data_IF_522040996228
#
_entry.id   IF_522040996228
#
_cell.length_a   1.000
_cell.length_b   1.000
_cell.length_c   1.000
_cell.angle_alpha   90.00
_cell.angle_beta   90.00
_cell.angle_gamma   90.00
#
_symmetry.space_group_name_H-M   'P 1'
#
loop_
_entity.id
_entity.type
_entity.pdbx_description
1 polymer ?
#
# COMPACT_ATOMS: atom_id res chain seq x y z
N UNK A 1 1.71 9.65 64.69
CA UNK A 1 1.61 11.22 64.32
C UNK A 1 2.92 10.92 62.68
N UNK A 2 4.45 10.42 62.87
CA UNK A 2 5.06 10.06 61.79
C UNK A 2 4.19 9.40 60.44
N UNK A 3 3.48 8.39 60.67
CA UNK A 3 2.57 7.95 59.78
C UNK A 3 2.00 8.66 59.03
N UNK A 4 1.03 9.35 59.82
CA UNK A 4 -0.22 10.52 59.54
C UNK A 4 0.81 11.58 58.84
N UNK A 5 1.63 12.07 58.81
CA UNK A 5 2.05 13.51 58.33
C UNK A 5 2.74 12.55 57.01
N UNK A 6 3.71 11.36 56.74
CA UNK A 6 4.56 10.73 55.41
C UNK A 6 3.14 10.57 54.53
N UNK A 7 1.27 10.39 55.39
CA UNK A 7 0.68 9.80 54.30
C UNK A 7 0.11 11.38 53.51
N UNK A 8 0.01 12.12 54.50
CA UNK A 8 -0.44 13.59 54.02
C UNK A 8 0.68 14.04 52.90
N UNK A 9 1.74 14.19 53.22
CA UNK A 9 3.01 14.42 52.04
C UNK A 9 2.67 13.93 50.96
N UNK A 10 2.39 12.12 50.93
CA UNK A 10 2.43 11.53 49.76
C UNK A 10 1.06 11.87 48.76
N UNK A 11 -0.05 12.42 49.37
CA UNK A 11 -1.02 13.23 48.86
C UNK A 11 -1.02 13.88 48.76
N UNK A 12 -0.12 15.20 48.87
CA UNK A 12 0.21 16.31 48.59
C UNK A 12 1.19 16.28 47.50
N UNK A 13 2.26 15.86 47.24
CA UNK A 13 2.99 15.09 46.18
C UNK A 13 2.21 14.44 45.32
N UNK A 14 1.44 13.48 45.05
CA UNK A 14 0.14 13.19 44.03
C UNK A 14 -0.81 14.32 43.75
N UNK A 15 -0.93 15.34 44.59
CA UNK A 15 -1.94 16.70 43.74
C UNK A 15 -0.69 17.43 43.38
N UNK A 16 0.17 17.91 43.84
CA UNK A 16 1.02 18.87 42.93
C UNK A 16 1.97 18.47 41.71
N UNK A 17 2.03 17.21 41.34
CA UNK A 17 2.17 17.17 39.76
C UNK A 17 1.44 17.28 38.91
N UNK A 18 1.21 18.52 37.93
CA UNK A 18 0.70 19.06 36.89
C UNK A 18 0.87 17.64 35.97
N UNK A 19 -0.32 16.57 36.11
CA UNK A 19 -0.31 15.73 34.36
C UNK A 19 -0.49 16.67 33.62
N UNK A 20 0.83 16.95 33.01
CA UNK A 20 0.61 17.07 31.58
C UNK A 20 -0.32 16.31 30.99
N UNK A 21 -1.46 16.99 31.27
CA UNK A 21 -2.71 16.22 30.06
C UNK A 21 -1.93 17.12 28.85
N UNK A 22 -1.08 16.02 28.06
CA UNK A 22 -1.09 16.17 26.92
C UNK A 22 -2.52 16.50 25.80
N UNK A 23 -3.02 17.77 25.38
CA UNK A 23 -4.26 18.48 25.18
C UNK A 23 -3.56 17.35 23.55
N UNK A 24 -4.93 16.72 24.00
CA UNK A 24 -5.16 15.97 22.08
C UNK A 24 -5.30 16.86 21.46
N UNK A 25 -4.59 16.94 20.60
CA UNK A 25 -4.57 17.85 19.23
C UNK A 25 -5.98 17.44 18.66
N UNK A 26 -6.75 18.47 18.26
CA UNK A 26 -7.72 18.30 17.60
C UNK A 26 -7.64 17.63 16.02
N UNK A 27 -8.30 16.68 15.81
CA UNK A 27 -8.31 16.78 14.32
C UNK A 27 -8.28 17.87 13.37
N UNK A 28 -8.08 17.72 12.38
CA UNK A 28 -8.04 18.40 11.26
C UNK A 28 -9.39 18.64 10.72
N UNK A 29 -9.82 19.54 10.36
CA UNK A 29 -11.12 20.62 10.05
C UNK A 29 -11.18 19.61 8.36
N UNK A 30 -12.54 18.85 8.10
CA UNK A 30 -12.31 18.55 6.96
C UNK A 30 -12.13 19.62 5.62
N UNK A 31 -12.14 21.43 5.84
CA UNK A 31 -11.75 21.98 5.22
C UNK A 31 -10.23 22.32 4.79
N UNK A 32 -9.54 21.85 6.09
CA UNK A 32 -8.27 22.11 6.11
C UNK A 32 -7.65 20.42 5.10
N UNK A 33 -8.14 19.78 4.68
CA UNK A 33 -7.81 18.73 3.52
C UNK A 33 -8.02 19.37 2.46
N UNK A 34 -7.14 19.20 1.76
CA UNK A 34 -7.37 18.95 0.11
C UNK A 34 -7.72 17.63 -0.63
N UNK A 35 -7.67 16.44 0.09
CA UNK A 35 -7.85 15.10 -0.39
C UNK A 35 -9.57 15.05 0.09
N UNK A 36 -10.13 14.62 -1.51
CA UNK A 36 -11.50 14.22 -1.44
C UNK A 36 -12.24 13.31 -0.15
N UNK A 37 -11.16 12.27 -0.04
CA UNK A 37 -11.57 11.56 0.99
C UNK A 37 -9.71 10.81 1.99
N UNK A 38 -10.19 10.97 3.26
CA UNK A 38 -9.01 10.92 3.90
C UNK A 38 -9.14 10.30 5.03
N UNK A 39 -8.86 9.11 5.41
CA UNK A 39 -8.92 7.89 6.82
C UNK A 39 -7.41 7.66 7.39
N UNK A 40 -7.31 8.33 8.89
CA UNK A 40 -6.55 7.57 9.69
C UNK A 40 -7.32 6.56 10.37
N UNK A 41 -6.39 5.76 10.42
CA UNK A 41 -6.37 3.95 11.23
C UNK A 41 -5.86 3.97 12.36
N UNK A 42 -5.95 3.22 13.34
CA UNK A 42 -4.57 2.34 14.26
C UNK A 42 -4.87 1.59 14.03
N UNK A 43 -3.21 1.09 13.66
CA UNK A 43 -2.43 0.06 12.68
C UNK A 43 -2.73 -0.93 13.90
N UNK A 44 -2.61 -1.03 14.71
CA UNK A 44 -3.23 -2.21 15.85
C UNK A 44 -4.62 -2.92 15.93
N UNK A 45 -5.31 -2.37 15.91
CA UNK A 45 -6.27 -2.30 16.15
C UNK A 45 -7.44 -2.44 15.08
N UNK A 46 -6.95 -1.68 14.06
CA UNK A 46 -7.87 -1.26 12.98
C UNK A 46 -9.07 -0.02 13.25
N UNK A 47 -9.25 0.27 14.21
CA UNK A 47 -9.96 1.41 14.59
C UNK A 47 -10.00 2.74 14.06
N UNK A 48 -10.90 3.12 13.18
CA UNK A 48 -10.94 4.40 12.41
C UNK A 48 -11.11 5.60 13.12
N UNK A 49 -9.90 6.02 13.67
CA UNK A 49 -9.77 7.42 14.35
C UNK A 49 -10.10 8.71 13.56
N UNK A 50 -10.04 8.76 12.52
CA UNK A 50 -10.68 10.31 11.59
C UNK A 50 -11.31 9.56 10.70
N UNK A 51 -12.11 10.14 9.97
CA UNK A 51 -12.61 9.86 8.69
C UNK A 51 -13.37 10.92 7.75
N UNK A 52 -12.61 11.26 6.81
CA UNK A 52 -13.46 12.65 5.46
C UNK A 52 -14.30 12.00 4.90
N UNK A 53 -15.24 11.76 4.17
CA UNK A 53 -15.60 10.64 2.90
C UNK A 53 -15.18 9.51 2.84
N UNK A 54 -14.70 8.52 3.94
CA UNK A 54 -14.12 8.00 4.42
C UNK A 54 -14.97 5.92 3.23
N UNK A 55 -16.23 6.28 3.83
CA UNK A 55 -17.28 5.51 2.98
C UNK A 55 -17.38 5.70 1.30
N UNK A 56 -16.46 6.94 0.77
CA UNK A 56 -16.79 7.14 -0.57
C UNK A 56 -16.52 6.32 -1.71
N UNK A 57 -17.08 5.84 -2.59
CA UNK A 57 -16.33 5.04 -3.47
C UNK A 57 -15.77 6.17 -4.77
N UNK A 58 -14.47 6.27 -5.32
CA UNK A 58 -13.72 6.58 -5.53
C UNK A 58 -12.92 5.66 -6.51
N UNK A 59 -12.32 6.30 -7.75
CA UNK A 59 -11.31 6.03 -8.59
C UNK A 59 -9.92 6.49 -7.43
N UNK A 60 -9.23 4.98 -7.42
CA UNK A 60 -8.10 4.87 -6.86
C UNK A 60 -6.57 4.65 -7.27
N UNK A 61 -7.17 5.12 -8.43
CA UNK A 61 -5.56 4.92 -9.65
C UNK A 61 -4.72 3.64 -9.08
N UNK A 62 -3.05 4.20 -8.86
CA UNK A 62 -2.09 2.95 -8.57
C UNK A 62 -2.15 3.00 -7.02
N UNK A 63 -2.73 3.65 -6.19
CA UNK A 63 -2.66 2.79 -5.33
C UNK A 63 -3.54 1.83 -5.19
N UNK A 64 -4.07 0.87 -6.02
CA UNK A 64 -4.52 -0.47 -6.24
C UNK A 64 -3.14 -1.21 -6.37
N UNK A 65 -2.10 -0.83 -6.81
CA UNK A 65 -0.52 -1.41 -6.78
C UNK A 65 -0.22 -1.75 -5.48
N UNK A 66 -0.82 -1.61 -4.47
CA UNK A 66 -0.74 -1.76 -2.71
C UNK A 66 -0.84 -3.26 -3.03
N UNK A 67 -2.18 -3.57 -3.34
CA UNK A 67 -3.06 -5.25 -3.01
C UNK A 67 -2.15 -6.32 -4.11
N UNK A 68 -1.56 -5.57 -5.63
CA UNK A 68 -1.12 -6.28 -6.34
C UNK A 68 -0.17 -6.51 -5.82
N UNK A 69 1.02 -6.03 -5.24
CA UNK A 69 2.07 -6.40 -4.78
C UNK A 69 2.00 -7.36 -3.66
N UNK A 70 1.40 -7.16 -2.53
CA UNK A 70 0.94 -8.13 -1.80
C UNK A 70 0.43 -9.62 -1.98
N UNK A 71 -0.46 -9.88 -3.14
CA UNK A 71 -0.91 -10.31 -3.50
C UNK A 71 0.13 -11.40 -4.52
N UNK A 72 1.20 -10.71 -5.42
CA UNK A 72 1.99 -11.24 -5.76
C UNK A 72 3.23 -11.87 -4.72
N UNK A 73 3.32 -11.12 -3.39
CA UNK A 73 4.39 -11.91 -2.66
C UNK A 73 3.77 -12.69 -2.09
N UNK A 74 2.94 -12.96 -1.64
CA UNK A 74 1.69 -14.21 -1.32
C UNK A 74 2.14 -15.45 -2.34
N UNK A 75 2.09 -14.86 -3.52
CA UNK A 75 1.29 -16.37 -4.51
C UNK A 75 2.84 -16.81 -5.90
N UNK A 76 3.76 -16.11 -5.79
CA UNK A 76 5.04 -16.57 -6.52
C UNK A 76 6.28 -16.36 -5.81
N UNK A 77 7.12 -16.97 -6.80
CA UNK A 77 8.87 -16.98 -6.16
C UNK A 77 9.36 -15.50 -7.09
N UNK A 78 9.51 -15.28 -6.08
CA UNK A 78 10.75 -13.82 -6.17
C UNK A 78 11.72 -13.66 -7.34
N UNK A 79 12.71 -15.35 -7.53
CA UNK A 79 13.46 -15.51 -8.40
C UNK A 79 13.24 -16.18 -9.79
N UNK A 80 11.41 -16.29 -9.70
CA UNK A 80 10.84 -16.55 -10.99
C UNK A 80 10.72 -15.50 -12.08
N UNK A 81 11.09 -16.23 -13.72
CA UNK A 81 11.30 -15.19 -14.38
C UNK A 81 10.07 -15.16 -15.14
N UNK A 82 9.77 -13.62 -15.05
CA UNK A 82 8.24 -13.63 -16.02
C UNK A 82 8.96 -12.84 -17.45
N UNK A 83 8.02 -13.18 -18.23
CA UNK A 83 8.25 -12.41 -19.36
C UNK A 83 7.12 -11.65 -20.07
N UNK A 84 7.29 -10.27 -20.74
CA UNK A 84 6.72 -8.94 -20.44
C UNK A 84 5.61 -9.51 -22.23
N UNK A 85 4.06 -9.78 -21.47
CA UNK A 85 3.61 -10.06 -22.93
C UNK A 85 3.11 -8.93 -23.88
N UNK A 86 2.30 -9.16 -24.86
CA UNK A 86 2.11 -8.00 -25.86
C UNK A 86 1.12 -7.48 -24.96
N UNK A 87 0.60 -7.81 -24.46
CA UNK A 87 -0.44 -6.55 -23.32
C UNK A 87 0.20 -6.01 -22.63
N UNK A 88 0.91 -6.11 -21.98
CA UNK A 88 2.15 -5.83 -21.04
C UNK A 88 2.53 -4.56 -21.48
N UNK A 89 3.39 -5.09 -22.75
CA UNK A 89 3.95 -3.71 -23.57
C UNK A 89 3.33 -2.86 -24.25
N UNK A 90 1.93 -3.17 -24.36
CA UNK A 90 1.22 -1.78 -24.76
C UNK A 90 0.09 -0.87 -23.32
N UNK A 91 0.95 -1.29 -22.47
CA UNK A 91 0.44 -0.65 -21.12
C UNK A 91 0.61 0.88 -21.15
N UNK A 92 -0.30 1.98 -20.87
CA UNK A 92 0.00 3.47 -21.19
C UNK A 92 1.01 3.94 -20.02
N UNK A 93 1.75 4.89 -20.44
CA UNK A 93 2.34 5.87 -19.20
C UNK A 93 1.69 5.59 -18.10
N UNK A 94 2.21 5.76 -16.85
CA UNK A 94 3.72 5.33 -16.44
C UNK A 94 4.33 3.98 -16.78
N UNK A 95 5.36 3.73 -17.38
CA UNK A 95 5.59 2.05 -17.25
C UNK A 95 7.51 1.84 -17.99
N UNK A 96 7.64 1.38 -17.61
CA UNK A 96 8.78 0.40 -17.72
C UNK A 96 9.62 0.64 -18.78
N UNK A 97 8.34 0.41 -20.02
CA UNK A 97 8.73 0.45 -21.41
C UNK A 97 9.22 -0.43 -22.24
N UNK A 98 9.35 -1.97 -21.43
CA UNK A 98 9.60 -3.54 -21.74
C UNK A 98 8.92 -4.29 -22.85
N UNK A 99 9.98 -4.11 -24.00
CA UNK A 99 9.39 -4.90 -25.14
C UNK A 99 8.64 -6.27 -24.57
N UNK A 100 7.89 -6.25 -25.66
CA UNK A 100 7.34 -8.02 -25.28
C UNK A 100 8.51 -9.03 -25.63
N UNK A 101 8.42 -10.08 -24.86
CA UNK A 101 9.59 -11.53 -25.14
C UNK A 101 10.27 -11.08 -23.80
N UNK A 102 10.65 -9.43 -23.60
CA UNK A 102 11.90 -9.40 -22.58
C UNK A 102 11.49 -9.75 -21.07
N UNK A 103 13.04 -10.65 -20.41
CA UNK A 103 12.10 -11.02 -19.49
C UNK A 103 12.87 -10.65 -18.14
N UNK A 104 12.56 -11.26 -16.87
CA UNK A 104 12.66 -9.97 -15.39
C UNK A 104 12.55 -11.05 -14.57
N UNK A 105 13.57 -11.10 -13.31
CA UNK A 105 12.76 -12.10 -12.07
C UNK A 105 11.43 -11.11 -11.64
N UNK A 106 10.59 -11.82 -10.83
CA UNK A 106 9.52 -11.30 -10.02
C UNK A 106 9.84 -10.44 -9.18
N UNK A 107 10.94 -10.38 -8.56
CA UNK A 107 11.16 -9.43 -7.36
C UNK A 107 11.71 -7.98 -8.22
N UNK A 108 12.28 -7.69 -9.31
CA UNK A 108 12.56 -6.72 -9.86
C UNK A 108 11.40 -6.04 -10.64
N UNK A 109 10.62 -6.49 -10.97
CA UNK A 109 9.43 -5.72 -11.43
C UNK A 109 8.37 -5.38 -9.94
N UNK A 110 8.77 -6.58 -9.50
CA UNK A 110 8.04 -6.10 -7.90
C UNK A 110 8.61 -4.70 -7.29
N UNK A 111 9.73 -4.56 -7.37
CA UNK A 111 10.60 -3.43 -6.94
C UNK A 111 10.41 -2.37 -8.05
N UNK A 112 10.39 -2.44 -9.26
CA UNK A 112 9.90 -2.09 -10.29
C UNK A 112 8.67 -0.71 -10.18
N UNK A 113 7.65 -1.67 -9.67
CA UNK A 113 6.12 -1.16 -9.69
C UNK A 113 5.56 -0.59 -8.76
N UNK A 114 6.23 -0.84 -7.45
CA UNK A 114 6.46 0.13 -6.28
C UNK A 114 7.05 1.17 -5.95
N UNK A 115 8.12 1.25 -6.62
CA UNK A 115 8.84 2.44 -6.68
C UNK A 115 8.61 3.44 -7.73
N UNK A 116 8.15 3.07 -8.42
CA UNK A 116 7.79 4.21 -10.27
C UNK A 116 6.58 3.91 -10.53
N UNK A 117 5.63 2.92 -10.03
CA UNK A 117 4.34 3.04 -10.00
C UNK A 117 4.20 2.44 -11.64
N UNK A 118 4.57 1.64 -12.17
CA UNK A 118 5.23 1.03 -14.16
C UNK A 118 3.68 0.39 -13.73
N UNK A 119 3.04 0.50 -15.32
CA UNK A 119 1.58 0.22 -15.28
C UNK A 119 2.21 -1.21 -15.84
N UNK A 120 2.88 -1.42 -16.85
CA UNK A 120 3.34 -2.74 -17.41
C UNK A 120 4.18 -3.92 -16.82
N UNK A 121 4.49 -3.61 -15.74
CA UNK A 121 5.31 -4.80 -14.74
C UNK A 121 4.20 -4.88 -13.34
N UNK A 122 3.03 -4.45 -13.60
CA UNK A 122 1.63 -4.75 -12.84
C UNK A 122 1.06 -5.57 -13.60
N UNK A 123 0.94 -5.42 -14.78
CA UNK A 123 0.05 -6.51 -15.94
C UNK A 123 1.48 -8.00 -15.89
N UNK A 124 2.44 -7.79 -16.23
CA UNK A 124 3.16 -8.84 -16.41
C UNK A 124 2.87 -9.80 -14.84
N UNK A 125 3.05 -9.17 -13.64
CA UNK A 125 3.13 -9.57 -12.20
C UNK A 125 2.14 -10.18 -12.45
N UNK A 126 0.49 -9.48 -12.45
CA UNK A 126 -0.98 -10.26 -12.76
C UNK A 126 -1.25 -11.62 -13.51
N UNK A 127 -0.22 -11.43 -14.45
CA UNK A 127 -0.36 -12.42 -15.72
C UNK A 127 0.72 -13.65 -15.37
N UNK A 128 1.57 -13.02 -14.71
CA UNK A 128 2.59 -14.54 -14.15
C UNK A 128 2.05 -14.92 -13.30
N UNK A 129 1.17 -14.47 -11.94
CA UNK A 129 0.19 -14.98 -10.87
C UNK A 129 -0.76 -15.84 -11.44
N UNK A 130 -1.48 -15.27 -11.75
CA UNK A 130 -3.04 -15.88 -12.35
C UNK A 130 -3.02 -15.66 -13.70
N UNK A 131 -2.19 -15.59 -14.57
CA UNK A 131 -2.32 -16.34 -16.19
C UNK A 131 -3.12 -15.62 -16.78
N UNK A 132 -3.68 -14.35 -15.95
CA UNK A 132 -4.69 -13.96 -17.16
C UNK A 132 -4.93 -12.23 -15.77
N UNK A 133 -5.02 -11.32 -16.65
CA UNK A 133 -5.31 -9.96 -15.88
C UNK A 133 -6.70 -10.06 -15.21
N UNK A 134 -7.83 -10.87 -16.31
CA UNK A 134 -8.82 -10.94 -15.69
C UNK A 134 -9.08 -12.26 -14.53
N UNK A 135 -8.06 -13.26 -14.16
CA UNK A 135 -8.20 -14.08 -13.39
C UNK A 135 -7.51 -13.38 -11.95
N UNK A 136 -6.29 -12.40 -12.09
CA UNK A 136 -5.88 -11.65 -11.19
C UNK A 136 -7.08 -10.72 -10.87
N UNK A 137 -8.12 -9.83 -11.48
CA UNK A 137 -8.83 -9.15 -11.01
C UNK A 137 -9.45 -9.93 -9.92
N UNK A 138 -10.23 -11.24 -10.46
CA UNK A 138 -10.63 -11.96 -9.23
C UNK A 138 -10.62 -12.17 -8.08
N UNK A 139 -8.76 -12.61 -7.96
CA UNK A 139 -8.20 -12.93 -7.01
C UNK A 139 -7.84 -11.54 -6.03
N UNK A 140 -8.10 -10.09 -6.62
CA UNK A 140 -7.85 -8.71 -6.12
C UNK A 140 -9.26 -9.19 -4.74
N UNK A 141 -10.60 -9.30 -6.15
CA UNK A 141 -11.53 -8.89 -5.34
C UNK A 141 -11.42 -9.78 -4.09
N UNK A 142 -11.46 -11.27 -4.35
CA UNK A 142 -11.27 -12.46 -3.48
C UNK A 142 -10.50 -12.23 -1.69
N UNK A 143 -9.16 -11.42 -2.15
CA UNK A 143 -8.62 -10.74 -1.01
C UNK A 143 -9.14 -9.47 -0.75
N UNK A 144 -9.81 -8.57 -1.15
CA UNK A 144 -10.58 -7.26 -0.89
C UNK A 144 -11.85 -8.00 0.29
N UNK A 145 -12.28 -8.75 -0.48
CA UNK A 145 -13.21 -9.56 0.56
C UNK A 145 -12.73 -10.40 1.51
N UNK A 146 -11.88 -10.87 2.42
CA UNK A 146 -10.96 -12.03 2.72
C UNK A 146 -10.77 -10.79 3.51
N UNK A 147 -10.13 -9.56 3.54
CA UNK A 147 -9.49 -8.37 4.62
C UNK A 147 -10.53 -7.69 5.05
N UNK A 148 -11.94 -7.68 4.51
CA UNK A 148 -13.30 -7.40 4.76
C UNK A 148 -13.60 -5.47 4.71
N UNK A 149 -13.07 -5.61 3.31
CA UNK A 149 -13.35 -4.32 2.34
C UNK A 149 -14.95 -4.36 2.31
N UNK A 150 -15.41 -3.13 2.43
CA UNK A 150 -17.05 -2.56 2.22
C UNK A 150 -17.61 -2.54 0.69
N UNK A 151 -16.83 -1.89 0.28
CA UNK A 151 -17.14 -1.09 -1.12
C UNK A 151 -15.76 -0.87 -2.06
N UNK A 152 -15.17 -2.26 -2.73
CA UNK A 152 -14.05 -2.31 -3.14
C UNK A 152 -14.42 -3.18 -4.54
N UNK A 153 -13.63 -2.90 -5.56
CA UNK A 153 -14.26 -3.51 -6.70
C UNK A 153 -12.55 -3.31 -7.57
N UNK A 154 -11.73 -4.59 -7.65
CA UNK A 154 -10.88 -3.72 -8.62
C UNK A 154 -11.14 -4.92 -9.97
N UNK A 155 -10.49 -3.89 -10.73
CA UNK A 155 -10.86 -4.64 -12.68
C UNK A 155 -9.04 -4.67 -13.03
N UNK A 156 -8.60 -3.46 -12.81
CA UNK A 156 -6.82 -4.26 -13.64
C UNK A 156 -6.18 -3.87 -12.24
N UNK A 157 -5.15 -4.83 -12.56
CA UNK A 157 -3.81 -4.45 -11.63
C UNK A 157 -2.95 -3.26 -11.43
N UNK A 158 -3.17 -2.19 -12.13
CA UNK A 158 -2.42 -1.27 -11.99
C UNK A 158 -2.85 0.32 -11.99
N UNK A 159 -4.48 -0.05 -11.97
CA UNK A 159 -4.89 0.82 -11.17
C UNK A 159 -6.21 2.15 -12.39
N UNK A 160 -5.47 1.24 -13.41
CA UNK A 160 -6.11 2.58 -14.64
C UNK A 160 -7.76 2.08 -14.61
N UNK A 161 -8.46 2.89 -15.20
CA UNK A 161 -9.69 3.06 -14.97
C UNK A 161 -10.57 2.41 -15.79
N UNK A 162 -11.16 1.49 -15.39
CA UNK A 162 -12.01 0.68 -16.23
C UNK A 162 -13.54 0.41 -15.69
N UNK A 163 -14.31 -0.17 -16.50
CA UNK A 163 -16.03 -0.47 -15.85
C UNK A 163 -16.43 -1.96 -16.61
N UNK A 164 -16.38 -2.49 -15.65
CA UNK A 164 -17.23 -3.98 -15.66
C UNK A 164 -18.35 -4.09 -15.56
N UNK A 165 -19.65 -4.72 -16.18
CA UNK A 165 -21.12 -5.19 -15.49
C UNK A 165 -21.68 -3.79 -14.65
N UNK A 166 -21.33 -2.62 -15.31
CA UNK A 166 -21.81 -1.35 -14.67
C UNK A 166 -21.28 -0.50 -14.09
N UNK A 167 -20.29 -1.26 -13.12
CA UNK A 167 -18.86 -1.01 -12.44
C UNK A 167 -18.44 -0.56 -12.57
N UNK A 168 -17.31 0.52 -11.64
CA UNK A 168 -16.38 1.19 -12.04
C UNK A 168 -15.17 0.22 -11.14
N UNK A 169 -13.87 0.72 -11.79
CA UNK A 169 -12.74 -0.01 -10.85
C UNK A 169 -12.81 1.51 -9.50
N UNK A 170 -12.80 0.65 -8.56
CA UNK A 170 -12.81 1.94 -7.23
C UNK A 170 -12.65 0.99 -5.95
N UNK A 171 -11.87 2.31 -5.05
CA UNK A 171 -11.87 1.25 -3.38
C UNK A 171 -12.82 2.58 -2.58
N UNK A 172 -12.88 2.00 -1.21
CA UNK A 172 -12.86 3.45 -0.40
C UNK A 172 -11.56 3.80 0.28
N UNK A 173 -11.21 5.30 0.88
CA UNK A 173 -10.34 5.21 1.93
C UNK A 173 -10.16 4.32 3.23
N UNK A 174 -11.18 4.50 3.53
CA UNK A 174 -11.51 3.09 4.83
C UNK A 174 -10.77 1.73 4.30
N UNK A 175 -11.36 1.04 3.57
CA UNK A 175 -10.94 -0.08 2.50
C UNK A 175 -9.97 0.17 2.37
N UNK A 176 -9.11 0.92 1.50
CA UNK A 176 -7.18 1.22 1.60
C UNK A 176 -6.52 1.17 2.64
N UNK A 177 -6.83 1.64 3.28
CA UNK A 177 -6.53 1.62 4.78
C UNK A 177 -6.23 0.25 5.36
N UNK A 178 -8.00 -0.24 5.59
CA UNK A 178 -7.52 -1.80 5.94
C UNK A 178 -7.03 -2.90 4.79
N UNK A 179 -6.68 -2.46 3.14
CA UNK A 179 -5.76 -3.51 2.59
C UNK A 179 -4.19 -3.10 3.29
N UNK A 180 -3.85 -1.60 3.78
CA UNK A 180 -2.62 -1.36 4.07
C UNK A 180 -2.10 -2.00 4.89
N UNK A 181 -3.31 -1.82 5.97
CA UNK A 181 -3.04 -2.90 7.47
C UNK A 181 -2.67 -4.17 7.27
N UNK A 182 -3.57 -4.56 6.00
CA UNK A 182 -3.13 -6.12 5.56
C UNK A 182 -2.05 -6.42 5.59
N UNK A 183 -1.51 -5.47 4.99
CA UNK A 183 0.00 -6.03 3.98
C UNK A 183 1.16 -5.55 5.13
N UNK A 184 0.83 -4.77 5.68
CA UNK A 184 2.08 -4.01 7.05
C UNK A 184 1.61 -4.97 8.53
N UNK A 185 1.05 -5.66 8.64
CA UNK A 185 0.55 -6.42 10.06
C UNK A 185 0.12 -7.38 9.72
N UNK A 186 -0.57 -8.30 9.51
CA UNK A 186 -1.50 -9.68 8.83
C UNK A 186 -1.10 -10.44 7.89
N UNK A 187 -0.73 -10.11 7.08
CA UNK A 187 -0.29 -10.34 5.79
C UNK A 187 1.31 -11.45 6.45
N UNK A 188 1.61 -12.93 5.82
CA UNK A 188 2.87 -13.57 6.30
C UNK A 188 4.27 -13.36 5.34
N UNK A 189 3.73 -11.88 4.56
CA UNK A 189 4.76 -11.24 3.61
C UNK A 189 5.04 -9.69 4.21
N UNK A 190 4.30 -9.20 5.27
CA UNK A 190 4.54 -8.20 6.01
C UNK A 190 6.18 -7.45 5.82
N UNK A 191 6.86 -7.84 6.82
CA UNK A 191 7.96 -7.69 6.76
C UNK A 191 9.16 -7.60 5.12
N UNK A 192 8.60 -8.42 4.41
CA UNK A 192 9.02 -8.16 2.42
C UNK A 192 8.37 -7.18 1.99
N UNK A 193 6.86 -6.97 2.23
CA UNK A 193 6.56 -5.41 1.56
C UNK A 193 6.96 -4.54 2.43
N UNK A 194 7.69 -4.57 3.76
CA UNK A 194 7.49 -3.06 4.12
C UNK A 194 9.24 -2.93 3.83
N UNK A 195 9.95 -3.63 3.41
CA UNK A 195 10.99 -3.86 2.89
C UNK A 195 10.93 -3.20 1.57
N UNK A 196 10.65 -3.82 0.76
CA UNK A 196 10.17 -3.36 -1.10
C UNK A 196 9.86 -2.37 -0.71
N UNK A 197 8.63 -1.59 0.07
CA UNK A 197 8.46 -0.06 -0.06
C UNK A 197 9.42 0.76 0.80
N UNK A 198 9.82 0.10 1.54
CA UNK A 198 10.79 1.16 2.13
C UNK A 198 11.90 1.50 1.47
N UNK A 199 12.77 0.31 0.49
CA UNK A 199 13.63 0.85 0.00
C UNK A 199 13.99 2.56 -1.04
N UNK A 200 14.89 2.88 -1.21
CA UNK A 200 14.72 4.06 -1.44
C UNK A 200 15.52 4.38 -3.07
N UNK A 201 15.96 3.14 -3.19
CA UNK A 201 15.98 2.76 -5.34
C UNK A 201 16.07 1.16 -5.10
N UNK A 202 16.26 0.99 -6.37
CA UNK A 202 16.54 -0.54 -6.85
C UNK A 202 16.76 -0.46 -8.25
N UNK A 203 18.58 -1.16 -8.51
CA UNK A 203 19.00 -1.13 -9.64
C UNK A 203 18.88 -3.35 -10.17
N UNK A 204 18.68 -3.18 -11.55
CA UNK A 204 18.39 -4.79 -11.99
C UNK A 204 18.59 -4.61 -13.32
N UNK A 205 18.64 -5.73 -13.69
CA UNK A 205 18.69 -6.31 -14.97
C UNK A 205 17.89 -7.20 -15.62
N UNK A 206 17.66 -7.03 -17.23
CA UNK A 206 16.73 -8.18 -17.37
C UNK A 206 17.86 -9.36 -17.53
N UNK A 207 17.16 -10.49 -17.71
CA UNK A 207 17.30 -11.66 -17.49
C UNK A 207 18.80 -11.87 -18.58
N UNK A 208 19.13 -11.45 -19.76
CA UNK A 208 19.84 -10.99 -20.55
C UNK A 208 21.27 -10.62 -20.04
N UNK A 209 20.63 -9.80 -19.01
CA UNK A 209 22.29 -8.68 -18.70
C UNK A 209 22.00 -7.83 -19.79
N UNK A 210 21.16 -7.42 -20.99
CA UNK A 210 21.44 -6.66 -21.73
C UNK A 210 21.11 -5.26 -21.91
N UNK A 211 20.20 -5.21 -20.79
CA UNK A 211 19.09 -4.31 -20.27
C UNK A 211 19.33 -3.34 -18.79
N UNK A 212 20.01 -2.59 -18.77
CA UNK A 212 20.19 -2.29 -17.25
C UNK A 212 19.22 -1.32 -16.88
N UNK A 213 18.54 -1.01 -15.87
CA UNK A 213 17.21 -0.25 -15.21
C UNK A 213 17.04 0.07 -13.49
N UNK A 214 17.00 1.60 -13.58
CA UNK A 214 16.88 1.60 -12.54
C UNK A 214 15.78 2.76 -11.68
N UNK A 215 15.28 2.15 -10.89
CA UNK A 215 14.22 2.50 -10.04
C UNK A 215 14.33 3.55 -8.91
N UNK A 216 13.68 4.51 -8.50
CA UNK A 216 14.12 5.45 -7.32
C UNK A 216 12.53 5.54 -6.83
N UNK A 217 12.52 5.57 -5.14
CA UNK A 217 11.45 5.58 -4.28
C UNK A 217 11.19 7.24 -4.50
N UNK A 218 9.64 7.55 -4.67
CA UNK A 218 9.14 8.87 -5.04
C UNK A 218 8.70 9.39 -3.67
N UNK A 219 8.94 8.68 -2.83
CA UNK A 219 8.40 9.11 -1.39
C UNK A 219 9.24 10.30 -0.52
N UNK A 220 9.30 11.24 -0.94
CA UNK A 220 10.09 12.55 -0.23
C UNK A 220 10.02 12.01 1.68
N UNK A 221 9.00 11.47 2.23
CA UNK A 221 9.41 11.14 3.26
C UNK A 221 10.01 9.88 4.03
N UNK A 222 10.61 9.23 3.25
CA UNK A 222 11.60 8.26 3.71
C UNK A 222 12.90 9.21 3.84
N UNK A 223 13.29 10.25 3.69
CA UNK A 223 14.64 11.32 3.42
C UNK A 223 14.16 11.71 5.09
N UNK A 224 12.74 11.91 5.99
CA UNK A 224 12.18 12.91 6.88
C UNK A 224 11.80 12.13 7.82
N UNK A 225 11.45 10.96 7.46
CA UNK A 225 10.45 10.26 8.69
C UNK A 225 11.07 8.88 8.90
N UNK A 226 11.42 8.50 9.90
CA UNK A 226 11.64 6.86 10.47
C UNK A 226 10.33 5.88 10.06
N UNK A 227 10.55 5.05 9.38
CA UNK A 227 9.63 4.19 8.92
C UNK A 227 8.50 4.34 8.61
N UNK A 228 9.02 5.51 7.65
CA UNK A 228 8.36 5.68 6.22
C UNK A 228 8.26 4.90 5.03
N UNK A 229 6.94 4.81 4.29
CA UNK A 229 7.50 3.97 2.91
C UNK A 229 6.88 4.20 1.79
N UNK A 230 7.34 3.71 0.69
CA UNK A 230 6.42 3.89 -0.69
C UNK A 230 5.02 4.05 -0.56
N UNK A 231 4.10 4.64 -0.94
CA UNK A 231 2.82 4.41 -0.95
C UNK A 231 2.41 5.07 -2.35
#
# INVERSE_FOLDING_TARGET
MKKVIAIIICLVILFTYPAKILAAQEPPKETELFAKAAVLMDGGSGRVLYSKNGSEALANASTTKILTCIIALENCDLEQIAEVSVQAAKAPKVHLGAPAGQKFRMKDLIYAMMLESFNDCAVVIAEQVAGTTEHFSKMMNDYAKKIGCADTFFITPNGLDAQKDSRFHHTTAEDLARIMRYCIKESPKADLFLKITGEAEHAFTDVSGKYAYHCYNHNAFLKMMDGAISG
#
